data_IF_958637264525
#
_entry.id   IF_958637264525
#
_cell.length_a   1.000
_cell.length_b   1.000
_cell.length_c   1.000
_cell.angle_alpha   90.00
_cell.angle_beta   90.00
_cell.angle_gamma   90.00
#
_symmetry.space_group_name_H-M   'P 1'
#
loop_
_entity.id
_entity.type
_entity.pdbx_description
1 polymer ?
#
# COMPACT_ATOMS: atom_id res chain seq x y z
N UNK A 1 1.41 15.45 -4.76
CA UNK A 1 0.96 14.39 -3.85
C UNK A 1 -0.21 13.47 -4.70
N UNK A 2 0.18 12.39 -5.22
CA UNK A 2 -0.53 11.44 -5.62
C UNK A 2 -1.81 11.56 -4.41
N UNK A 3 -2.86 11.68 -4.21
CA UNK A 3 -3.76 11.08 -3.21
C UNK A 3 -4.53 10.16 -2.65
N UNK A 4 -4.30 9.98 -1.25
CA UNK A 4 -4.15 8.62 -0.98
C UNK A 4 -5.33 7.55 -1.67
N UNK A 5 -6.94 8.61 -1.35
CA UNK A 5 -7.57 7.74 -2.23
C UNK A 5 -7.33 7.18 -3.84
N UNK A 6 -6.97 8.29 -4.53
CA UNK A 6 -6.22 7.65 -5.98
C UNK A 6 -5.97 6.66 -5.94
N UNK A 7 -4.83 6.43 -5.14
CA UNK A 7 -4.03 5.23 -5.36
C UNK A 7 -4.65 3.60 -4.70
N UNK A 8 -5.72 3.68 -3.52
CA UNK A 8 -6.48 3.13 -3.15
C UNK A 8 -7.43 2.75 -4.47
N UNK A 9 -8.12 3.45 -5.16
CA UNK A 9 -8.75 3.63 -6.16
C UNK A 9 -8.29 2.37 -7.48
N UNK A 10 -6.62 3.07 -7.56
CA UNK A 10 -6.13 2.57 -8.61
C UNK A 10 -5.84 0.67 -7.88
N UNK A 11 -5.98 0.56 -6.99
CA UNK A 11 -5.35 -1.20 -6.48
C UNK A 11 -6.45 -2.00 -6.12
N UNK A 12 -7.99 -1.11 -6.13
CA UNK A 12 -9.33 -1.77 -6.06
C UNK A 12 -9.41 -2.00 -7.38
N UNK A 13 -8.78 -1.33 -8.36
CA UNK A 13 -9.12 -1.26 -9.61
C UNK A 13 -8.16 -2.55 -10.49
N UNK A 14 -7.48 -2.87 -9.64
CA UNK A 14 -6.12 -3.51 -10.19
C UNK A 14 -6.56 -5.07 -10.63
N UNK A 15 -6.48 -5.91 -11.24
CA UNK A 15 -6.50 -7.26 -11.15
C UNK A 15 -5.59 -8.31 -10.86
N UNK A 16 -4.66 -7.95 -11.10
CA UNK A 16 -2.67 -8.04 -10.44
C UNK A 16 -2.16 -7.45 -9.89
N UNK A 17 -1.43 -7.93 -8.66
CA UNK A 17 0.44 -6.76 -8.64
C UNK A 17 1.11 -6.80 -9.81
N UNK A 18 1.46 -5.36 -9.95
CA UNK A 18 2.73 -4.76 -10.49
C UNK A 18 3.65 -3.92 -9.50
N UNK A 19 5.06 -4.17 -10.53
CA UNK A 19 6.34 -3.35 -10.08
C UNK A 19 6.08 -1.50 -10.25
N UNK A 20 4.68 -1.42 -11.06
CA UNK A 20 4.36 0.12 -10.63
C UNK A 20 3.39 0.43 -9.82
N UNK A 21 2.57 -0.51 -9.19
CA UNK A 21 1.69 -0.33 -8.15
C UNK A 21 2.45 -0.58 -6.91
N UNK A 22 3.37 -1.26 -6.67
CA UNK A 22 4.54 -1.52 -5.67
C UNK A 22 5.50 -0.26 -5.82
N UNK A 23 5.64 0.18 -6.65
CA UNK A 23 5.87 1.63 -6.73
C UNK A 23 5.25 2.84 -6.40
N UNK A 24 3.97 2.79 -6.60
CA UNK A 24 3.10 3.77 -5.95
C UNK A 24 3.05 3.89 -4.89
N UNK A 25 2.62 2.45 -4.23
CA UNK A 25 2.43 2.19 -3.16
C UNK A 25 3.60 2.25 -2.08
N UNK A 26 5.20 2.45 -2.09
CA UNK A 26 6.21 2.87 -2.16
C UNK A 26 6.27 3.97 -1.52
N UNK A 27 6.19 4.67 -2.84
CA UNK A 27 6.30 6.53 -2.80
C UNK A 27 5.47 6.58 -1.65
N UNK A 28 3.57 7.01 -1.89
CA UNK A 28 3.10 6.99 -0.98
C UNK A 28 3.26 6.51 0.66
N UNK A 29 3.72 5.69 0.62
CA UNK A 29 4.62 4.99 2.17
C UNK A 29 5.45 5.64 2.75
N UNK A 30 5.71 6.25 1.95
CA UNK A 30 7.68 6.84 2.54
C UNK A 30 7.25 8.79 2.39
N UNK A 31 6.57 9.04 2.05
CA UNK A 31 6.31 10.49 1.72
C UNK A 31 6.93 11.04 0.36
N UNK A 32 7.38 10.28 -0.75
CA UNK A 32 7.53 10.43 -1.72
C UNK A 32 6.00 10.48 -2.91
N UNK A 33 6.80 10.99 -4.11
CA UNK A 33 5.91 11.18 -5.42
C UNK A 33 6.58 10.86 -6.14
N UNK A 34 6.14 9.62 -6.58
CA UNK A 34 6.28 8.46 -8.18
C UNK A 34 6.12 9.82 -9.41
N UNK A 35 7.53 10.06 -9.78
CA UNK A 35 6.82 11.30 -11.27
C UNK A 35 6.73 10.27 -12.20
N UNK A 36 7.93 9.41 -12.97
CA UNK A 36 7.88 8.41 -13.89
C UNK A 36 8.69 7.25 -13.86
N UNK A 37 8.72 6.27 -14.23
CA UNK A 37 9.65 5.08 -14.87
C UNK A 37 10.29 5.58 -16.34
N UNK A 38 11.68 5.50 -16.38
CA UNK A 38 12.12 5.92 -17.52
C UNK A 38 13.21 4.43 -18.16
N UNK A 39 12.77 3.45 -17.77
CA UNK A 39 13.76 2.31 -18.11
C UNK A 39 14.47 1.84 -17.18
N UNK A 40 15.34 2.60 -17.04
CA UNK A 40 16.32 2.58 -16.30
C UNK A 40 16.30 2.13 -14.66
N UNK A 41 15.40 2.58 -14.13
CA UNK A 41 14.45 2.99 -12.49
C UNK A 41 13.16 3.86 -12.31
N UNK A 42 13.30 3.70 -11.47
CA UNK A 42 11.71 4.87 -10.74
C UNK A 42 12.40 5.86 -10.19
N UNK A 43 12.02 6.99 -10.84
CA UNK A 43 12.25 8.56 -10.36
C UNK A 43 10.72 9.07 -8.97
N UNK A 44 11.28 9.47 -8.05
CA UNK A 44 11.02 9.91 -7.10
C UNK A 44 11.17 11.35 -6.59
N UNK A 45 10.21 12.22 -6.59
CA UNK A 45 10.34 13.41 -5.99
C UNK A 45 9.92 13.53 -4.27
N UNK A 46 11.09 13.68 -3.85
CA UNK A 46 10.99 14.58 -2.40
C UNK A 46 10.76 15.62 -1.75
N UNK A 47 9.86 15.85 -1.67
CA UNK A 47 9.14 17.88 -1.46
C UNK A 47 9.83 18.85 -2.67
N UNK A 48 9.72 20.34 -2.84
CA UNK A 48 10.24 20.92 -3.91
C UNK A 48 10.87 20.65 -5.19
N UNK A 49 11.71 19.72 -4.49
CA UNK A 49 13.17 20.60 -5.66
C UNK A 49 13.83 18.97 -5.97
N UNK A 50 14.37 17.78 -5.06
CA UNK A 50 14.99 16.78 -4.99
C UNK A 50 14.39 15.79 -5.53
N UNK A 51 14.78 15.55 -7.12
CA UNK A 51 14.74 14.08 -7.76
C UNK A 51 15.82 12.52 -7.31
N UNK A 52 15.02 11.74 -6.81
CA UNK A 52 16.01 11.12 -6.22
C UNK A 52 15.33 9.89 -7.28
N UNK A 53 16.60 8.99 -7.73
CA UNK A 53 16.63 8.10 -8.66
C UNK A 53 16.40 6.44 -7.96
N UNK A 54 15.28 5.69 -7.63
CA UNK A 54 15.89 4.70 -7.90
C UNK A 54 15.78 3.41 -8.89
N UNK A 55 16.84 2.99 -9.14
CA UNK A 55 17.49 2.20 -9.67
C UNK A 55 16.50 1.04 -9.93
N UNK A 56 16.51 0.61 -11.21
CA UNK A 56 15.40 -0.79 -11.70
C UNK A 56 15.64 -1.76 -11.12
N UNK A 57 16.87 -1.88 -10.33
CA UNK A 57 17.45 -3.22 -9.52
C UNK A 57 17.28 -2.31 -7.98
N UNK A 58 17.09 -1.56 -7.84
CA UNK A 58 16.70 -1.27 -6.64
C UNK A 58 15.65 -1.50 -5.70
N UNK A 59 15.69 -1.94 -4.38
CA UNK A 59 14.38 -2.98 -3.52
C UNK A 59 13.48 -2.37 -3.64
N UNK A 60 12.72 -1.78 -4.08
CA UNK A 60 11.19 -2.04 -4.20
C UNK A 60 10.70 -3.48 -3.45
N UNK A 61 10.05 -3.59 -2.81
CA UNK A 61 9.81 -4.85 -2.05
C UNK A 61 8.21 -4.67 -3.32
N UNK A 62 7.58 -6.38 -3.60
CA UNK A 62 6.65 -6.55 -4.37
C UNK A 62 5.21 -6.36 -3.58
N UNK A 63 4.89 -5.47 -3.14
CA UNK A 63 3.63 -5.09 -1.74
C UNK A 63 2.38 -5.39 -2.90
N UNK A 64 2.42 -5.40 -3.77
CA UNK A 64 0.76 -5.67 -4.20
C UNK A 64 0.90 -7.33 -4.83
N UNK A 65 2.23 -7.89 -5.09
CA UNK A 65 2.33 -9.22 -5.08
C UNK A 65 3.05 -10.53 -4.21
N UNK A 66 3.40 -10.02 -3.27
CA UNK A 66 3.73 -10.84 -2.05
C UNK A 66 2.98 -10.43 -0.79
N UNK A 67 2.54 -11.19 -0.01
CA UNK A 67 1.85 -11.05 1.02
C UNK A 67 2.70 -11.18 2.19
N UNK A 68 3.79 -11.38 2.31
CA UNK A 68 5.02 -11.61 3.29
C UNK A 68 5.17 -9.74 2.85
N UNK A 69 5.34 -9.43 1.85
CA UNK A 69 5.99 -8.14 1.75
C UNK A 69 5.13 -6.93 2.31
N UNK A 70 3.82 -7.04 1.93
CA UNK A 70 2.62 -6.44 2.42
C UNK A 70 2.30 -6.45 4.00
N UNK A 71 2.74 -7.55 4.66
CA UNK A 71 3.13 -7.71 6.01
C UNK A 71 4.03 -7.17 6.58
N UNK A 72 5.21 -7.06 6.05
CA UNK A 72 6.36 -6.13 6.59
C UNK A 72 5.94 -4.54 6.34
N UNK A 73 4.96 -4.23 5.19
CA UNK A 73 4.40 -3.04 5.11
C UNK A 73 3.99 -2.77 6.38
N UNK A 74 2.81 -3.54 6.37
CA UNK A 74 1.67 -3.12 7.91
C UNK A 74 2.85 -2.89 9.23
N UNK A 75 3.82 -3.79 9.24
CA UNK A 75 4.57 -3.84 10.72
C UNK A 75 4.83 -2.50 10.76
N UNK A 76 5.43 -1.66 9.25
CA UNK A 76 6.29 -0.40 9.37
C UNK A 76 5.01 0.90 9.88
N UNK A 77 3.88 0.77 8.93
CA UNK A 77 2.81 1.69 8.73
C UNK A 77 1.76 1.53 9.83
N UNK A 78 1.33 0.16 9.96
CA UNK A 78 0.58 0.30 11.59
C UNK A 78 1.20 -0.48 12.75
N UNK A 79 2.06 -0.34 13.08
CA UNK A 79 2.83 -1.49 14.01
C UNK A 79 2.11 -1.33 15.48
N UNK A 80 1.68 -2.70 15.50
CA UNK A 80 0.77 -3.46 17.25
C UNK A 80 -0.47 -2.99 16.19
N UNK A 81 -1.13 -3.36 15.39
CA UNK A 81 -2.65 -3.10 14.73
C UNK A 81 -2.85 -4.72 15.08
N UNK A 82 -4.06 -5.39 15.23
CA UNK A 82 -4.50 -6.69 14.13
C UNK A 82 -4.96 -6.90 12.79
N UNK A 83 -4.61 -7.15 12.53
CA UNK A 83 -4.76 -7.80 10.93
C UNK A 83 -5.46 -9.58 10.84
N UNK A 84 -6.52 -9.31 10.27
CA UNK A 84 -7.39 -10.44 10.20
C UNK A 84 -7.98 -10.59 8.61
N UNK A 85 -7.05 -11.75 7.59
CA UNK A 85 -7.52 -12.12 6.22
C UNK A 85 -8.40 -13.08 6.43
N UNK A 86 -9.32 -12.91 5.80
CA UNK A 86 -10.55 -13.99 4.99
C UNK A 86 -11.05 -14.26 3.98
N UNK A 87 -10.22 -15.41 3.59
CA UNK A 87 -10.97 -16.04 2.26
C UNK A 87 -12.63 -15.80 2.24
N UNK A 88 -12.93 -15.44 0.93
CA UNK A 88 -14.20 -16.13 0.21
C UNK A 88 -14.40 -16.47 -1.35
N UNK A 89 -15.16 -17.07 -1.50
CA UNK A 89 -15.41 -17.50 -2.74
C UNK A 89 -14.64 -15.78 -4.41
N UNK A 90 -15.17 -14.60 -3.88
CA UNK A 90 -14.84 -13.41 -4.98
C UNK A 90 -13.52 -13.02 -4.39
N UNK A 91 -13.39 -13.01 -3.33
CA UNK A 91 -11.78 -12.50 -2.72
C UNK A 91 -10.90 -12.59 -1.90
N UNK A 92 -10.22 -12.09 -1.34
CA UNK A 92 -9.85 -11.71 0.20
C UNK A 92 -10.56 -10.62 0.83
N UNK A 93 -10.82 -10.71 2.27
CA UNK A 93 -11.29 -9.44 2.69
C UNK A 93 -10.28 -9.37 4.30
N UNK A 94 -9.71 -8.30 4.00
CA UNK A 94 -8.42 -7.74 4.92
C UNK A 94 -9.15 -6.61 5.80
N UNK A 95 -9.10 -7.07 7.06
CA UNK A 95 -9.58 -5.57 8.42
C UNK A 95 -8.37 -5.66 8.79
N UNK A 96 -7.73 -3.95 9.43
CA UNK A 96 -7.20 -4.27 10.38
C UNK A 96 -7.89 -2.95 11.27
N UNK A 97 -7.17 -2.82 11.97
CA UNK A 97 -7.34 -2.17 13.69
C UNK A 97 -6.47 -1.89 14.59
N UNK A 98 -6.52 -1.15 15.41
CA UNK A 98 -5.80 -1.06 16.35
C UNK A 98 -6.40 -2.17 17.56
N UNK A 99 -5.47 -2.49 18.28
CA UNK A 99 -6.00 -3.56 19.83
C UNK A 99 -6.65 -3.21 20.74
N UNK A 100 -7.06 -2.07 20.79
CA UNK A 100 -8.03 -1.38 21.79
C UNK A 100 -9.19 -0.83 21.06
N UNK A 101 -9.66 -0.95 19.45
CA UNK A 101 -10.15 -0.43 19.09
C UNK A 101 -11.69 -2.01 18.61
N UNK A 102 -13.05 -1.27 18.76
CA UNK A 102 -13.82 -2.45 18.35
C UNK A 102 -13.61 -3.02 16.81
N UNK A 103 -14.74 -4.06 16.40
CA UNK A 103 -13.79 -4.58 15.34
C UNK A 103 -14.67 -3.91 14.42
N UNK A 104 -15.84 -3.19 14.46
CA UNK A 104 -17.16 -1.81 13.74
C UNK A 104 -16.10 -1.02 13.50
N UNK A 105 -15.08 -0.80 13.79
CA UNK A 105 -14.43 0.53 14.01
C UNK A 105 -13.00 -0.12 12.36
N UNK A 106 -12.75 -0.90 12.37
CA UNK A 106 -11.92 -1.73 11.44
C UNK A 106 -11.99 -1.45 10.23
N UNK A 107 -10.34 -1.16 9.22
CA UNK A 107 -10.63 -0.32 8.34
C UNK A 107 -10.66 -1.57 7.28
N UNK A 108 -11.10 -1.63 5.90
CA UNK A 108 -11.31 -3.25 5.13
C UNK A 108 -10.44 -2.85 3.57
N UNK A 109 -9.85 -3.81 3.56
CA UNK A 109 -9.54 -3.77 2.25
C UNK A 109 -10.10 -5.08 1.28
N UNK A 110 -10.91 -4.85 0.13
CA UNK A 110 -11.35 -5.90 -0.58
C UNK A 110 -10.66 -6.57 -1.85
N UNK A 111 -10.40 -7.88 -2.52
CA UNK A 111 -9.55 -7.72 -3.52
C UNK A 111 -9.19 -9.18 -4.20
N UNK A 112 -9.13 -9.53 -4.95
CA UNK A 112 -9.26 -10.94 -5.68
C UNK A 112 -7.56 -11.46 -5.25
N UNK A 113 -6.58 -10.65 -5.22
CA UNK A 113 -5.15 -10.88 -4.46
C UNK A 113 -5.22 -10.58 -3.09
N UNK A 114 -4.57 -11.60 -2.15
CA UNK A 114 -4.80 -11.28 -1.09
C UNK A 114 -3.77 -9.93 -0.37
N UNK A 115 -2.68 -9.91 -0.91
CA UNK A 115 -1.26 -8.73 -0.83
C UNK A 115 -2.15 -7.45 -1.86
N UNK A 116 -3.16 -7.35 -2.57
CA UNK A 116 -3.36 -6.00 -2.76
C UNK A 116 -4.63 -5.51 -1.72
N UNK A 117 -5.46 -6.62 -1.13
CA UNK A 117 -6.47 -6.15 -0.06
C UNK A 117 -5.75 -5.85 1.00
N UNK A 118 -4.54 -6.35 1.29
CA UNK A 118 -4.00 -6.04 2.78
C UNK A 118 -3.17 -4.48 2.28
N UNK A 119 -2.64 -4.17 1.32
CA UNK A 119 -2.20 -2.87 1.01
C UNK A 119 -3.29 -1.85 1.07
N UNK A 120 -4.72 -2.15 0.60
CA UNK A 120 -6.04 -1.39 0.34
C UNK A 120 -5.82 -0.85 1.70
N UNK A 121 -5.82 -2.20 2.88
CA UNK A 121 -6.71 -1.72 4.67
C UNK A 121 -5.50 -0.67 4.87
N UNK A 122 -4.45 -1.02 4.91
CA UNK A 122 -3.18 -0.79 5.24
C UNK A 122 -3.19 1.11 4.78
N UNK A 123 -3.27 1.47 3.41
CA UNK A 123 -3.49 2.49 3.79
C UNK A 123 -4.32 3.19 3.57
N UNK A 124 -5.26 2.60 4.02
CA UNK A 124 -7.07 3.32 4.74
C UNK A 124 -6.41 3.21 5.98
N UNK A 125 -6.00 2.76 6.64
CA UNK A 125 -5.06 2.71 8.30
C UNK A 125 -4.91 4.07 7.92
N UNK A 126 -3.40 4.31 7.21
CA UNK A 126 -2.56 5.78 7.51
C UNK A 126 -3.59 6.86 6.59
N UNK A 127 -3.98 6.66 6.03
CA UNK A 127 -4.75 8.13 5.47
C UNK A 127 -5.69 8.77 6.83
N UNK A 128 -6.13 7.57 7.28
CA UNK A 128 -7.48 8.13 8.42
C UNK A 128 -6.42 8.38 9.81
N UNK A 129 -5.12 8.11 9.92
CA UNK A 129 -3.98 8.13 10.91
C UNK A 129 -3.15 9.86 10.71
N UNK A 130 -3.31 10.06 8.93
CA UNK A 130 -2.80 11.20 8.61
C UNK A 130 -3.81 12.52 8.71
N UNK A 131 -4.88 12.29 8.92
CA UNK A 131 -6.20 13.32 9.47
C UNK A 131 -6.58 13.98 10.52
N UNK A 132 -5.55 13.24 11.56
CA UNK A 132 -5.57 13.77 12.97
C UNK A 132 -4.08 14.50 13.24
#
# INVERSE_FOLDING_TARGET
>A
MADMQELIARLEAAEVGSRELDAVVWAATNGYELVRFDGAGWLYKMHAEDIQRHERTGFIPGFSQSIDAALALADRIIPGWWIELRRYSDGWYVKVAPHSSKEADALQGFQKPAAIALCIAILKAKAQGDER
#
